data_IF_035940111452
#
_entry.id   IF_035940111452
#
_cell.length_a   1.000
_cell.length_b   1.000
_cell.length_c   1.000
_cell.angle_alpha   90.00
_cell.angle_beta   90.00
_cell.angle_gamma   90.00
#
_symmetry.space_group_name_H-M   'P 1'
#
loop_
_entity.id
_entity.type
_entity.pdbx_description
1 polymer ?
#
# COMPACT_ATOMS: atom_id res chain seq x y z
N UNK A 1 3.04 -18.25 -7.27
CA UNK A 1 2.74 -17.39 -8.69
C UNK A 1 3.47 -15.76 -8.70
N UNK A 2 3.83 -15.15 -9.38
CA UNK A 2 4.38 -13.51 -9.54
C UNK A 2 2.89 -12.84 -9.64
N UNK A 3 3.09 -11.62 -8.65
CA UNK A 3 2.17 -10.45 -8.72
C UNK A 3 2.81 -8.84 -9.11
N UNK A 4 1.79 -8.34 -9.62
CA UNK A 4 2.68 -6.89 -9.45
C UNK A 4 2.13 -6.21 -8.39
N UNK A 5 3.06 -5.25 -7.82
CA UNK A 5 2.71 -4.93 -6.24
C UNK A 5 1.79 -3.55 -6.72
N UNK A 6 1.20 -2.78 -5.83
CA UNK A 6 0.72 -1.83 -5.67
C UNK A 6 1.62 -0.49 -5.66
N UNK A 7 2.03 0.53 -6.75
CA UNK A 7 2.33 1.57 -7.05
C UNK A 7 2.60 1.29 -8.95
N UNK A 8 2.66 0.26 -9.42
CA UNK A 8 3.01 0.38 -10.59
C UNK A 8 1.41 1.11 -11.50
N UNK A 9 0.90 0.24 -11.23
CA UNK A 9 -1.00 0.98 -11.44
C UNK A 9 -1.75 1.60 -9.98
N UNK A 10 -1.37 2.91 -10.42
CA UNK A 10 -2.04 3.24 -9.45
C UNK A 10 -3.49 4.29 -9.65
N UNK A 11 -4.18 4.05 -10.53
CA UNK A 11 -5.50 4.17 -11.36
C UNK A 11 -6.07 2.80 -12.10
N UNK A 12 -5.76 1.65 -11.88
CA UNK A 12 -6.17 0.93 -12.57
C UNK A 12 -6.31 1.27 -14.02
N UNK A 13 -5.46 1.74 -14.63
CA UNK A 13 -5.09 1.64 -16.21
C UNK A 13 -5.06 0.56 -17.07
N UNK A 14 -4.52 -0.41 -16.00
CA UNK A 14 -3.56 -1.93 -17.25
C UNK A 14 -3.46 -2.91 -16.45
N UNK A 15 -4.08 -3.11 -15.11
CA UNK A 15 -4.29 -4.69 -14.49
C UNK A 15 -4.71 -5.43 -15.39
N UNK A 16 -5.51 -5.06 -16.34
CA UNK A 16 -5.82 -6.59 -17.45
C UNK A 16 -4.43 -6.80 -18.12
N UNK A 17 -3.86 -5.74 -18.59
CA UNK A 17 -2.62 -5.79 -19.48
C UNK A 17 -1.73 -6.86 -19.10
N UNK A 18 -1.74 -6.66 -17.69
CA UNK A 18 -0.47 -7.20 -16.69
C UNK A 18 -0.95 -8.79 -16.61
N UNK A 19 -2.40 -8.92 -16.11
CA UNK A 19 -2.80 -10.31 -16.25
C UNK A 19 -2.20 -11.45 -17.57
N UNK A 20 -2.52 -10.51 -18.64
CA UNK A 20 -2.02 -10.71 -20.42
C UNK A 20 -0.36 -11.45 -20.04
N UNK A 21 0.33 -10.25 -19.45
CA UNK A 21 1.51 -10.20 -19.56
C UNK A 21 2.03 -12.07 -18.56
N UNK A 22 0.77 -12.44 -17.53
CA UNK A 22 1.01 -13.52 -17.15
C UNK A 22 1.01 -13.20 -15.87
N UNK A 23 1.05 -11.93 -15.26
CA UNK A 23 0.79 -11.95 -13.45
C UNK A 23 -0.30 -13.01 -13.07
N UNK A 24 -0.16 -13.48 -11.97
CA UNK A 24 -0.74 -14.09 -11.37
C UNK A 24 -1.74 -13.27 -10.47
N UNK A 25 -1.39 -12.01 -10.14
CA UNK A 25 -2.78 -11.24 -9.58
C UNK A 25 -1.81 -10.21 -9.50
N UNK A 26 -2.58 -8.75 -9.49
CA UNK A 26 -2.70 -7.50 -9.53
C UNK A 26 -3.31 -6.34 -8.41
N UNK A 27 -2.05 -5.87 -7.63
CA UNK A 27 -2.88 -4.67 -6.65
C UNK A 27 -2.31 -3.42 -7.25
N UNK A 28 -3.83 -2.71 -7.34
CA UNK A 28 -3.61 -1.58 -7.97
C UNK A 28 -3.70 -0.35 -6.72
N UNK A 29 -3.03 0.85 -6.99
CA UNK A 29 -2.91 1.93 -6.04
C UNK A 29 -2.11 2.52 -5.37
N UNK A 30 -1.75 2.76 -4.33
CA UNK A 30 -2.08 3.23 -3.40
C UNK A 30 -3.49 4.03 -4.03
N UNK A 31 -5.32 4.20 -3.59
CA UNK A 31 -5.94 4.51 -3.82
C UNK A 31 -6.30 5.67 -2.23
N UNK A 32 -6.36 6.67 -2.51
CA UNK A 32 -7.00 7.28 -1.52
C UNK A 32 -8.73 7.83 -1.46
N UNK A 33 -9.34 8.19 -0.81
CA UNK A 33 -10.93 8.90 -1.18
C UNK A 33 -11.05 9.77 -1.64
N UNK A 34 -10.19 11.05 -1.65
CA UNK A 34 -10.06 11.98 -3.08
C UNK A 34 -9.26 12.26 -3.60
N UNK A 35 -9.07 12.40 -4.65
CA UNK A 35 -8.25 12.58 -6.09
C UNK A 35 -6.83 13.29 -5.00
N UNK A 36 -5.42 13.09 -5.55
CA UNK A 36 -4.42 13.56 -5.13
C UNK A 36 -2.91 14.00 -6.36
N UNK A 37 -2.28 14.61 -5.89
CA UNK A 37 -1.23 14.51 -7.20
C UNK A 37 -0.02 13.96 -6.67
N UNK A 38 0.12 14.13 -5.36
CA UNK A 38 1.68 13.37 -4.82
C UNK A 38 2.23 14.41 -4.40
N UNK A 39 3.55 14.10 -4.45
CA UNK A 39 4.61 15.41 -4.12
C UNK A 39 4.97 15.78 -5.68
N UNK A 40 5.84 16.93 -5.36
CA UNK A 40 6.48 17.78 -6.50
C UNK A 40 7.33 16.66 -7.66
N UNK A 41 7.50 16.62 -8.44
CA UNK A 41 8.74 16.37 -9.65
C UNK A 41 9.58 17.52 -9.48
N UNK A 42 10.84 16.28 -9.50
CA UNK A 42 11.24 15.16 -9.67
C UNK A 42 10.97 14.08 -8.77
N UNK A 43 10.45 12.92 -8.75
CA UNK A 43 10.37 11.92 -6.89
C UNK A 43 10.51 11.10 -7.50
N UNK A 44 11.05 9.97 -8.46
CA UNK A 44 11.70 8.55 -8.66
C UNK A 44 13.15 9.13 -9.39
N UNK A 45 14.14 8.25 -9.08
CA UNK A 45 15.56 8.61 -9.04
C UNK A 45 15.51 6.37 -9.09
N UNK A 46 16.11 6.96 -10.31
CA UNK A 46 17.00 5.21 -10.44
C UNK A 46 18.81 5.35 -9.99
N UNK A 47 18.72 4.45 -9.65
CA UNK A 47 20.06 3.72 -8.74
C UNK A 47 20.73 2.84 -9.53
N UNK A 48 21.02 2.93 -10.93
CA UNK A 48 21.56 1.83 -11.84
C UNK A 48 22.79 1.07 -11.26
N UNK A 49 24.14 1.69 -10.23
CA UNK A 49 24.95 0.93 -9.85
C UNK A 49 24.85 0.53 -8.76
N UNK A 50 23.23 0.59 -7.73
CA UNK A 50 23.16 -0.30 -7.33
C UNK A 50 21.81 -1.34 -7.00
N UNK A 51 21.35 -1.70 -8.64
CA UNK A 51 20.05 -1.85 -8.59
C UNK A 51 19.07 -1.53 -8.01
N UNK A 52 18.60 -0.42 -7.61
CA UNK A 52 17.46 -0.18 -7.42
C UNK A 52 16.66 1.71 -7.48
N UNK A 53 15.64 1.75 -7.07
CA UNK A 53 14.79 2.87 -6.96
C UNK A 53 14.73 3.88 -5.90
N UNK A 54 14.75 5.24 -5.76
CA UNK A 54 14.24 6.03 -4.42
C UNK A 54 13.04 6.46 -5.10
N UNK A 55 11.90 6.41 -4.68
CA UNK A 55 10.81 7.26 -4.99
C UNK A 55 10.07 8.01 -3.51
N UNK A 56 9.44 9.40 -3.80
CA UNK A 56 9.12 9.73 -2.72
C UNK A 56 7.77 10.57 -3.88
N UNK A 57 6.45 9.64 -4.24
CA UNK A 57 5.28 9.69 -4.98
C UNK A 57 4.54 10.19 -4.29
N UNK A 58 3.95 9.95 -3.25
CA UNK A 58 3.25 10.08 -2.38
C UNK A 58 1.59 9.96 -2.80
N UNK A 59 1.74 8.57 -2.99
CA UNK A 59 0.12 8.65 -3.36
C UNK A 59 -0.72 9.05 -4.54
N UNK A 60 0.28 9.36 -5.50
CA UNK A 60 -0.77 10.23 -6.59
C UNK A 60 -2.04 9.42 -6.94
N UNK A 61 -2.89 9.71 -7.21
CA UNK A 61 -4.30 8.84 -7.77
C UNK A 61 -5.13 9.74 -8.35
N UNK A 62 -6.27 9.02 -8.59
CA UNK A 62 -7.56 9.90 -9.05
C UNK A 62 -8.84 10.03 -7.95
N UNK A 63 -8.32 8.96 -6.88
CA UNK A 63 -8.95 9.51 -6.04
C UNK A 63 -10.38 8.01 -6.40
N UNK A 64 -10.65 7.71 -5.19
CA UNK A 64 -11.63 6.20 -5.08
C UNK A 64 -12.77 5.79 -6.23
N UNK A 65 -13.39 7.04 -6.26
CA UNK A 65 -14.77 6.96 -7.27
C UNK A 65 -14.36 6.99 -8.83
N UNK A 66 -13.47 7.24 -9.14
CA UNK A 66 -12.98 7.09 -10.51
C UNK A 66 -12.36 6.00 -10.90
N UNK A 67 -11.75 5.15 -9.58
CA UNK A 67 -11.06 4.16 -9.67
C UNK A 67 -11.89 2.62 -9.86
N UNK A 68 -13.27 2.89 -9.10
CA UNK A 68 -14.05 2.18 -8.92
C UNK A 68 -14.98 1.92 -10.47
N UNK A 69 -15.44 3.12 -10.72
CA UNK A 69 -15.73 3.35 -12.12
C UNK A 69 -14.95 2.75 -13.08
N UNK A 70 -13.44 3.19 -13.31
CA UNK A 70 -13.28 2.53 -14.23
C UNK A 70 -12.57 0.40 -14.11
N UNK A 71 -12.88 -0.10 -13.03
CA UNK A 71 -12.76 -1.67 -12.58
C UNK A 71 -14.29 -1.96 -12.99
N UNK A 72 -15.07 -1.29 -13.09
CA UNK A 72 -16.64 -1.92 -13.41
C UNK A 72 -17.01 -1.29 -14.36
N UNK A 73 -16.28 -0.68 -15.54
CA UNK A 73 -16.25 -0.83 -16.88
C UNK A 73 -15.46 -1.78 -17.91
N UNK A 74 -14.45 -2.43 -16.74
CA UNK A 74 -13.38 -3.33 -17.49
C UNK A 74 -13.32 -4.34 -16.19
N UNK A 75 -14.24 -5.23 -15.91
CA UNK A 75 -13.58 -6.35 -14.82
C UNK A 75 -12.86 -7.25 -15.07
N UNK A 76 -12.17 -7.01 -14.12
CA UNK A 76 -10.81 -7.85 -13.64
C UNK A 76 -10.68 -9.57 -14.59
N UNK A 77 -10.05 -9.43 -15.49
CA UNK A 77 -9.64 -11.19 -15.57
C UNK A 77 -8.83 -12.35 -14.92
N UNK A 78 -8.61 -11.75 -13.75
CA UNK A 78 -7.98 -12.15 -12.84
C UNK A 78 -7.82 -11.47 -11.23
N UNK A 79 -7.36 -12.35 -10.38
CA UNK A 79 -6.99 -11.75 -9.03
C UNK A 79 -6.23 -10.30 -8.85
N UNK A 80 -7.44 -9.16 -8.36
CA UNK A 80 -7.34 -7.81 -8.45
C UNK A 80 -7.53 -7.53 -7.39
N UNK A 81 -6.46 -6.78 -6.51
CA UNK A 81 -5.90 -6.31 -4.85
C UNK A 81 -6.24 -4.88 -5.42
N UNK A 82 -7.15 -4.17 -3.78
CA UNK A 82 -6.79 -3.02 -3.88
C UNK A 82 -6.18 -2.16 -3.09
N UNK A 83 -4.82 -1.74 -3.09
CA UNK A 83 -4.47 -1.16 -2.26
C UNK A 83 -4.63 0.14 -1.57
N UNK A 84 -5.00 0.78 -0.56
CA UNK A 84 -5.67 1.74 -0.37
C UNK A 84 -5.04 2.59 1.22
N UNK A 85 -5.03 3.77 1.34
CA UNK A 85 -4.38 4.92 2.08
C UNK A 85 -5.24 5.96 2.23
N UNK A 86 -4.67 6.99 2.67
CA UNK A 86 -5.42 8.29 3.53
C UNK A 86 -4.73 8.99 2.62
N UNK A 87 -5.44 10.20 2.67
CA UNK A 87 -5.27 11.48 1.91
C UNK A 87 -4.58 12.38 2.76
N UNK A 88 -3.51 12.77 2.05
CA UNK A 88 -1.89 13.29 2.46
C UNK A 88 -2.91 14.67 4.03
N UNK A 89 -3.43 15.49 3.11
CA UNK A 89 -4.06 16.55 4.16
C UNK A 89 -5.74 16.32 4.73
N UNK A 90 -5.56 14.85 5.21
CA UNK A 90 -6.81 14.64 5.84
C UNK A 90 -6.57 14.41 7.39
N UNK A 91 -7.57 15.04 8.23
CA UNK A 91 -7.26 14.93 9.80
C UNK A 91 -8.01 13.81 10.54
N UNK A 92 -8.53 13.27 9.43
CA UNK A 92 -9.46 11.93 9.76
C UNK A 92 -8.94 10.47 9.15
N UNK A 93 -7.93 9.63 8.94
CA UNK A 93 -7.14 8.88 8.30
C UNK A 93 -7.71 7.68 8.77
N UNK A 94 -7.93 7.06 10.10
CA UNK A 94 -9.03 6.45 9.95
C UNK A 94 -10.43 6.20 9.15
N UNK A 95 -11.44 7.61 9.24
CA UNK A 95 -12.00 7.38 8.35
C UNK A 95 -11.86 7.40 6.79
N UNK A 96 -10.71 7.75 6.43
CA UNK A 96 -9.98 7.54 4.86
C UNK A 96 -9.91 6.62 4.42
N UNK A 97 -9.68 5.31 5.50
CA UNK A 97 -9.47 4.10 5.22
C UNK A 97 -11.01 3.47 5.07
N UNK A 98 -11.71 3.66 5.99
CA UNK A 98 -13.21 3.05 6.00
C UNK A 98 -14.10 3.55 4.52
N UNK A 99 -14.07 4.64 4.20
CA UNK A 99 -14.62 5.24 3.01
C UNK A 99 -13.90 4.56 1.71
N UNK A 100 -12.75 4.48 1.66
CA UNK A 100 -12.24 3.42 0.46
C UNK A 100 -12.41 1.86 0.95
N UNK A 101 -12.93 1.29 1.93
CA UNK A 101 -13.16 0.07 2.28
C UNK A 101 -14.68 0.11 1.61
N UNK A 102 -15.65 0.66 2.37
CA UNK A 102 -16.74 1.30 1.28
C UNK A 102 -17.32 0.89 -0.15
N UNK A 103 -15.67 1.65 -0.52
CA UNK A 103 -16.31 2.10 -2.06
C UNK A 103 -15.34 0.55 -2.68
N UNK A 104 -14.76 -0.62 -2.38
CA UNK A 104 -13.71 -1.44 -2.66
C UNK A 104 -14.11 -2.52 -2.21
N UNK A 105 -15.10 -3.26 -1.30
CA UNK A 105 -15.38 -4.11 -0.66
C UNK A 105 -16.20 -4.86 -1.73
N UNK A 106 -16.66 -4.81 -2.86
CA UNK A 106 -17.76 -5.80 -3.28
C UNK A 106 -17.28 -5.94 -5.11
N UNK A 107 -15.80 -5.07 -5.32
CA UNK A 107 -15.26 -5.21 -6.18
C UNK A 107 -13.84 -5.77 -6.34
N UNK A 108 -13.46 -5.89 -5.21
CA UNK A 108 -11.75 -6.26 -4.90
C UNK A 108 -11.91 -7.99 -4.35
N UNK A 109 -10.54 -8.39 -5.21
CA UNK A 109 -10.54 -10.08 -4.42
C UNK A 109 -9.94 -9.82 -2.82
N UNK A 110 -8.89 -8.70 -2.81
CA UNK A 110 -8.55 -9.00 -1.53
C UNK A 110 -8.16 -7.19 -1.34
N UNK A 111 -8.04 -6.78 -0.04
CA UNK A 111 -7.92 -4.65 0.46
C UNK A 111 -6.69 -5.08 1.13
N UNK A 112 -6.05 -4.15 0.51
CA UNK A 112 -4.55 -3.86 1.46
C UNK A 112 -4.46 -2.53 2.09
N UNK A 113 -4.45 -2.77 3.55
CA UNK A 113 -4.38 -1.43 4.42
C UNK A 113 -2.94 -1.15 4.36
N UNK A 114 -2.50 -0.03 3.93
CA UNK A 114 -1.15 0.10 3.61
C UNK A 114 -1.39 1.27 4.63
N UNK A 115 -0.06 0.71 5.54
CA UNK A 115 0.38 1.69 7.08
C UNK A 115 1.97 2.21 6.76
N UNK A 116 2.63 1.71 5.74
CA UNK A 116 3.88 1.80 5.82
C UNK A 116 4.41 2.80 4.69
N UNK A 117 3.75 3.59 4.44
CA UNK A 117 4.69 4.44 3.36
C UNK A 117 5.78 5.57 3.96
N UNK A 118 6.99 5.50 3.48
CA UNK A 118 7.97 6.59 4.48
C UNK A 118 7.68 8.20 3.97
N UNK A 119 6.48 8.02 2.70
CA UNK A 119 6.59 9.62 2.17
C UNK A 119 4.93 10.37 2.45
N UNK A 120 4.42 9.55 3.59
CA UNK A 120 3.09 10.42 3.92
C UNK A 120 3.33 10.54 5.76
N UNK A 121 3.55 11.53 5.65
CA UNK A 121 3.70 12.35 7.66
C UNK A 121 3.01 11.07 8.29
N UNK A 122 3.54 10.74 9.26
CA UNK A 122 2.79 10.20 10.34
C UNK A 122 2.05 8.70 10.27
N UNK A 123 1.95 8.30 8.52
CA UNK A 123 1.20 7.01 8.62
C UNK A 123 1.85 5.52 8.93
N UNK A 124 3.16 5.89 9.14
CA UNK A 124 3.84 4.62 10.37
C UNK A 124 3.55 4.53 11.91
N UNK A 125 3.21 5.71 12.20
CA UNK A 125 2.96 5.71 13.53
C UNK A 125 1.30 4.36 13.66
N UNK A 126 0.85 4.08 12.34
CA UNK A 126 -0.27 2.88 12.68
C UNK A 126 0.68 1.49 13.08
N UNK A 127 1.63 1.62 13.19
CA UNK A 127 3.21 0.24 13.46
C UNK A 127 3.17 -0.17 15.17
N UNK A 128 2.15 1.50 16.07
CA UNK A 128 1.50 0.88 17.75
C UNK A 128 0.43 0.26 17.05
N UNK A 129 0.51 -0.72 18.51
CA UNK A 129 -0.30 -1.77 18.52
C UNK A 129 -1.58 -0.75 19.24
N UNK A 130 -1.61 -0.15 19.84
CA UNK A 130 -2.81 0.53 20.00
C UNK A 130 -3.51 1.10 19.19
N UNK A 131 -3.05 2.02 18.13
CA UNK A 131 -3.64 2.82 16.98
C UNK A 131 -4.00 1.72 15.68
N UNK A 132 -2.93 0.67 15.46
CA UNK A 132 -3.18 -0.50 14.70
C UNK A 132 -4.56 -1.28 15.20
N UNK A 133 -4.49 -1.46 16.42
CA UNK A 133 -5.59 -2.01 17.00
C UNK A 133 -6.95 -1.84 16.26
N UNK A 134 -7.30 -0.32 17.18
CA UNK A 134 -8.20 0.95 16.72
C UNK A 134 -8.38 1.12 15.74
N UNK A 135 -7.75 0.87 14.31
CA UNK A 135 -7.85 1.22 13.22
C UNK A 135 -8.41 -0.23 12.70
N UNK A 136 -7.92 -1.52 13.30
CA UNK A 136 -8.11 -2.40 12.73
C UNK A 136 -9.74 -3.09 13.64
N UNK A 137 -10.05 -3.09 14.41
CA UNK A 137 -11.38 -2.51 14.96
C UNK A 137 -12.34 -2.30 14.51
N UNK A 138 -12.04 -0.68 13.83
CA UNK A 138 -13.09 -0.30 12.84
C UNK A 138 -13.28 -0.58 11.80
N UNK A 139 -12.12 -1.31 11.20
CA UNK A 139 -12.51 -1.69 9.95
C UNK A 139 -12.95 -3.18 9.72
N UNK A 140 -12.77 -4.00 11.19
CA UNK A 140 -13.91 -5.18 11.23
C UNK A 140 -14.99 -4.87 11.30
N UNK A 141 -15.39 -3.45 12.16
CA UNK A 141 -16.88 -3.61 12.57
C UNK A 141 -17.43 -2.70 10.82
N UNK A 142 -17.11 -1.78 10.07
CA UNK A 142 -17.67 -1.79 9.21
C UNK A 142 -17.36 -2.86 7.50
N UNK A 143 -16.92 -4.08 8.09
CA UNK A 143 -16.75 -5.11 6.91
C UNK A 143 -18.19 -5.97 7.56
N UNK A 144 -18.73 -5.82 8.81
CA UNK A 144 -19.45 -6.59 9.32
C UNK A 144 -21.24 -5.76 9.38
N UNK A 145 -20.51 -4.22 8.79
CA UNK A 145 -21.92 -3.82 8.36
C UNK A 145 -22.43 -3.40 7.45
N UNK A 146 -21.52 -3.86 6.60
CA UNK A 146 -21.83 -4.34 4.95
C UNK A 146 -21.73 -5.78 4.73
N UNK A 147 -21.71 -6.46 5.04
CA UNK A 147 -22.06 -7.83 5.52
C UNK A 147 -20.58 -8.43 4.08
N UNK A 148 -19.72 -7.68 4.31
CA UNK A 148 -18.26 -8.09 3.40
C UNK A 148 -17.66 -9.12 4.14
N UNK A 149 -16.83 -10.23 3.40
CA UNK A 149 -16.40 -10.86 3.07
C UNK A 149 -14.77 -10.96 2.38
N UNK A 150 -14.17 -9.47 1.99
CA UNK A 150 -13.34 -9.15 1.26
C UNK A 150 -12.34 -9.86 2.09
N UNK A 151 -11.04 -10.37 1.43
CA UNK A 151 -9.91 -10.31 2.64
C UNK A 151 -9.84 -8.97 3.17
N UNK A 152 -9.26 -8.72 4.05
CA UNK A 152 -8.11 -7.50 4.67
C UNK A 152 -6.11 -8.06 4.34
N UNK A 153 -6.07 -7.42 4.19
CA UNK A 153 -4.16 -7.84 4.16
C UNK A 153 -3.32 -5.98 4.51
N UNK A 154 -2.95 -6.39 5.77
CA UNK A 154 -1.89 -5.10 6.01
C UNK A 154 -0.42 -5.54 5.55
N UNK A 155 -0.23 -3.47 4.76
CA UNK A 155 1.05 -3.58 4.23
C UNK A 155 1.96 -3.32 5.18
N UNK A 156 3.44 -3.72 5.40
CA UNK A 156 4.05 -2.51 6.87
C UNK A 156 5.61 -2.63 6.50
N UNK A 157 5.80 -1.67 6.84
CA UNK A 157 7.41 -1.15 6.42
C UNK A 157 8.28 -2.26 6.86
N UNK A 158 9.81 -2.22 5.85
CA UNK A 158 11.10 -2.79 6.28
C UNK A 158 11.86 -2.24 7.62
N UNK A 159 11.41 -1.08 7.93
CA UNK A 159 12.42 -0.47 9.05
C UNK A 159 11.87 -0.87 10.37
N UNK A 160 11.11 -1.69 10.58
CA UNK A 160 10.59 -2.44 11.85
C UNK A 160 11.50 -3.64 12.22
N UNK A 161 12.04 -3.34 13.45
CA UNK A 161 12.70 -4.47 14.05
C UNK A 161 12.10 -6.11 14.73
N UNK A 162 12.44 -6.83 14.60
CA UNK A 162 11.78 -7.96 15.34
C UNK A 162 10.50 -8.18 16.31
N UNK A 163 10.84 -7.31 17.55
CA UNK A 163 10.03 -7.48 18.45
C UNK A 163 8.69 -5.94 18.16
N UNK A 164 8.79 -5.08 17.17
CA UNK A 164 7.94 -4.73 16.50
C UNK A 164 7.12 -5.55 15.63
N UNK A 165 7.67 -6.29 14.51
CA UNK A 165 7.09 -7.22 13.98
C UNK A 165 6.20 -8.13 14.86
N UNK A 166 6.58 -8.67 16.06
CA UNK A 166 5.98 -10.14 16.20
C UNK A 166 4.26 -9.10 17.34
N UNK A 167 4.67 -7.84 17.66
CA UNK A 167 3.88 -7.18 17.95
C UNK A 167 2.62 -6.46 16.93
N UNK A 168 3.01 -6.26 16.09
CA UNK A 168 2.04 -6.11 14.46
C UNK A 168 1.30 -7.78 14.31
N UNK A 169 2.41 -8.99 14.46
CA UNK A 169 1.23 -10.41 14.21
C UNK A 169 0.46 -10.28 15.18
N UNK A 170 0.61 -10.08 16.57
CA UNK A 170 -0.06 -10.44 17.32
C UNK A 170 -1.66 -9.53 17.25
N UNK A 171 -1.63 -7.86 16.85
CA UNK A 171 -2.54 -7.20 16.31
C UNK A 171 -3.09 -7.92 15.19
N UNK A 172 -2.98 -8.15 14.08
CA UNK A 172 -3.39 -8.92 13.60
C UNK A 172 -4.15 -10.07 13.66
N UNK A 173 -3.82 -11.14 14.29
CA UNK A 173 -4.47 -12.28 14.83
C UNK A 173 -5.51 -12.07 15.53
N UNK A 174 -5.50 -11.62 16.43
CA UNK A 174 -6.35 -10.55 17.44
C UNK A 174 -7.47 -10.02 16.67
N UNK A 175 -7.70 -9.80 15.10
CA UNK A 175 -8.39 -9.47 14.59
C UNK A 175 -8.68 -9.92 13.34
N UNK A 176 -8.24 -11.39 13.50
CA UNK A 176 -8.48 -12.13 12.16
C UNK A 176 -8.58 -11.23 11.21
N UNK A 177 -7.07 -10.37 10.55
CA UNK A 177 -6.69 -10.18 9.38
C UNK A 177 -5.95 -11.55 8.72
N UNK A 178 -6.46 -11.56 7.02
CA UNK A 178 -6.05 -12.92 6.79
C UNK A 178 -4.50 -12.82 6.16
N UNK A 179 -3.90 -11.70 5.95
CA UNK A 179 -2.82 -11.84 5.71
C UNK A 179 -1.74 -10.54 5.57
N UNK A 180 -0.25 -10.60 6.13
CA UNK A 180 0.48 -9.79 6.01
C UNK A 180 1.29 -9.57 4.82
N UNK A 181 1.75 -8.34 3.93
CA UNK A 181 2.70 -7.97 3.40
C UNK A 181 3.84 -7.56 3.72
N UNK A 182 5.12 -7.83 3.70
CA UNK A 182 6.34 -8.00 3.92
C UNK A 182 7.06 -7.39 2.39
N UNK A 183 7.41 -6.41 2.05
CA UNK A 183 7.32 -5.34 2.77
C UNK A 183 6.83 -3.97 1.75
N UNK A 184 7.22 -2.96 2.18
CA UNK A 184 7.03 -1.69 1.45
C UNK A 184 8.11 -1.28 1.20
N UNK A 185 8.80 0.23 0.62
CA UNK A 185 10.11 0.83 0.56
C UNK A 185 10.67 0.69 1.98
N UNK A 186 12.63 1.75 2.07
CA UNK A 186 13.18 1.53 3.03
C UNK A 186 13.29 3.01 3.02
N UNK A 187 13.21 3.80 4.19
CA UNK A 187 14.03 4.85 4.47
C UNK A 187 15.43 5.06 5.08
N UNK A 188 15.63 3.67 5.45
CA UNK A 188 16.98 3.72 6.80
C UNK A 188 18.26 3.13 6.21
N UNK A 189 17.90 3.00 4.96
CA UNK A 189 19.19 1.61 4.40
C UNK A 189 19.85 2.71 3.43
N UNK A 190 20.82 3.57 3.60
CA UNK A 190 21.79 4.66 2.79
C UNK A 190 22.97 4.24 2.51
N UNK A 191 23.75 3.77 3.53
CA UNK A 191 25.07 4.31 3.83
C UNK A 191 26.26 3.06 2.76
N UNK A 192 25.35 2.13 2.33
CA UNK A 192 26.47 1.73 1.02
C UNK A 192 26.07 2.02 0.02
N UNK A 193 24.81 2.70 -0.75
CA UNK A 193 24.75 3.33 -2.09
C UNK A 193 25.51 3.70 -2.65
N UNK A 194 25.80 3.34 -3.95
CA UNK A 194 27.11 3.69 -4.66
C UNK A 194 26.71 4.87 -5.63
N UNK A 195 25.45 5.37 -5.86
CA UNK A 195 25.29 6.17 -6.66
C UNK A 195 24.99 7.77 -6.18
N UNK A 196 25.25 8.93 -6.76
CA UNK A 196 25.40 10.29 -6.62
C UNK A 196 23.71 10.24 -5.61
N UNK A 197 22.89 9.88 -6.64
CA UNK A 197 21.01 10.15 -6.16
C UNK A 197 20.93 9.25 -4.72
N UNK A 198 22.06 8.80 -4.25
CA UNK A 198 21.65 8.06 -3.12
C UNK A 198 21.41 8.92 -1.63
N UNK A 199 21.45 9.69 -1.94
CA UNK A 199 21.05 10.66 -1.17
C UNK A 199 19.88 11.59 -1.00
N UNK A 200 18.80 11.12 -1.87
CA UNK A 200 17.73 11.72 -2.28
C UNK A 200 16.89 10.73 -1.01
N UNK A 201 16.05 12.01 -0.61
CA UNK A 201 14.58 11.25 0.57
C UNK A 201 13.34 10.48 -0.49
N UNK A 202 13.35 9.65 0.58
CA UNK A 202 11.79 8.93 -0.68
C UNK A 202 12.39 7.35 -0.06
N UNK A 203 11.15 6.51 -0.25
CA UNK A 203 11.41 4.96 -0.10
C UNK A 203 12.56 4.48 -1.09
N UNK A 204 13.37 3.67 -0.85
CA UNK A 204 14.26 3.02 -0.97
C UNK A 204 13.64 1.24 -1.87
N UNK A 205 13.40 1.45 -2.74
CA UNK A 205 13.17 -0.68 -3.49
C UNK A 205 14.94 -0.80 -3.60
N UNK A 206 14.69 -2.55 -4.33
CA UNK A 206 15.28 -2.98 -4.82
C UNK A 206 16.12 -3.59 -4.28
N UNK A 207 17.57 -4.81 -4.93
CA UNK A 207 18.61 -5.32 -4.40
C UNK A 207 19.43 -4.84 -3.06
N UNK A 208 19.26 -3.42 -2.81
CA UNK A 208 19.90 -2.87 -1.21
C UNK A 208 18.82 -3.60 0.00
N UNK A 209 17.53 -3.62 -0.02
CA UNK A 209 16.68 -3.96 0.74
C UNK A 209 15.97 -5.65 0.60
N UNK A 210 16.87 -6.40 -0.34
CA UNK A 210 16.39 -7.37 -0.73
C UNK A 210 16.25 -8.64 1.05
N UNK A 211 17.39 -8.73 1.39
CA UNK A 211 17.56 -9.17 3.16
C UNK A 211 16.21 -8.55 4.01
N UNK A 212 15.66 -7.56 4.01
CA UNK A 212 14.65 -7.21 4.68
C UNK A 212 13.50 -7.32 4.43
N UNK A 213 13.08 -7.97 3.01
CA UNK A 213 12.01 -8.27 2.35
C UNK A 213 11.38 -9.36 2.36
#
# INVERSE_FOLDING_TARGET
PIGMAAGFDKNADVYNSLFKLGFGFVEVGTVTPLKQYGNPKPRVFRLVEDEALINRLGFNNLGAKNIVDRIKQNNPIGLLGVNIGPNKDTTNRIGDYVENLKAFHNIADYITINISSPNTEDLRNFHDQKKLNELLKIINNEKKNLKSIVPIVVKVSPDIDDREINKICEVLLNNDIEAIIISNTSDSTRDRLKNIQGHQRGGLSGKPIQDKS
#
